data_IF_173436327977
#
_entry.id   IF_173436327977
#
_cell.length_a   1.000
_cell.length_b   1.000
_cell.length_c   1.000
_cell.angle_alpha   90.00
_cell.angle_beta   90.00
_cell.angle_gamma   90.00
#
_symmetry.space_group_name_H-M   'P 1'
#
loop_
_entity.id
_entity.type
_entity.pdbx_description
1 polymer ?
#
# COMPACT_ATOMS: atom_id res chain seq x y z
N UNK A 1 -5.00 -4.36 -60.64
CA UNK A 1 -5.27 -5.61 -61.37
C UNK A 1 -4.08 -6.27 -60.47
N UNK A 2 -4.27 -7.13 -59.41
CA UNK A 2 -3.79 -7.97 -59.10
C UNK A 2 -4.08 -8.62 -57.96
N UNK A 3 -5.24 -9.79 -57.68
CA UNK A 3 -5.82 -10.40 -56.55
C UNK A 3 -4.58 -11.30 -55.86
N UNK A 4 -4.41 -11.25 -54.67
CA UNK A 4 -3.64 -12.22 -54.06
C UNK A 4 -5.08 -13.18 -53.12
N UNK A 5 -5.65 -14.45 -53.62
CA UNK A 5 -6.28 -15.14 -52.82
C UNK A 5 -5.72 -16.51 -51.85
N UNK A 6 -5.88 -15.91 -50.63
CA UNK A 6 -5.43 -16.66 -49.67
C UNK A 6 -6.25 -18.09 -49.84
N UNK A 7 -5.75 -19.45 -49.95
CA UNK A 7 -6.35 -20.67 -49.19
C UNK A 7 -6.49 -20.96 -48.05
N UNK A 8 -7.68 -20.76 -47.47
CA UNK A 8 -8.49 -21.44 -46.12
C UNK A 8 -7.72 -22.90 -46.58
N UNK A 9 -6.91 -24.05 -45.83
CA UNK A 9 -6.89 -25.31 -45.14
C UNK A 9 -7.59 -25.54 -44.01
N UNK A 10 -8.80 -25.99 -44.28
CA UNK A 10 -9.69 -26.74 -42.87
C UNK A 10 -8.70 -28.01 -42.84
N UNK A 11 -8.20 -28.19 -41.44
CA UNK A 11 -8.04 -29.45 -40.80
C UNK A 11 -9.04 -30.01 -39.64
N UNK A 12 -9.84 -30.81 -39.64
CA UNK A 12 -10.88 -31.53 -38.94
C UNK A 12 -9.75 -32.08 -38.18
N UNK A 13 -9.85 -31.86 -36.76
CA UNK A 13 -9.34 -33.13 -35.66
C UNK A 13 -10.62 -33.59 -35.12
N UNK A 14 -11.18 -34.80 -34.58
CA UNK A 14 -12.10 -35.49 -34.85
C UNK A 14 -12.69 -35.68 -33.63
N UNK A 15 -13.31 -35.86 -32.84
CA UNK A 15 -13.85 -36.03 -31.89
C UNK A 15 -13.64 -37.86 -31.62
N UNK A 16 -13.24 -37.84 -29.91
CA UNK A 16 -13.29 -39.02 -29.70
C UNK A 16 -14.26 -39.45 -28.37
N UNK A 17 -14.90 -40.23 -28.62
CA UNK A 17 -16.65 -40.72 -27.74
C UNK A 17 -15.45 -41.58 -26.95
N UNK A 18 -15.61 -41.88 -25.80
CA UNK A 18 -15.09 -43.34 -25.09
C UNK A 18 -16.64 -43.51 -24.29
N UNK A 19 -17.17 -44.56 -24.50
CA UNK A 19 -18.30 -45.12 -24.24
C UNK A 19 -17.82 -46.72 -23.90
N UNK A 20 -17.84 -47.09 -22.55
CA UNK A 20 -18.00 -48.91 -22.08
C UNK A 20 -17.31 -48.72 -20.72
N UNK A 21 -17.98 -49.84 -19.63
CA UNK A 21 -19.21 -50.15 -19.61
C UNK A 21 -19.54 -50.16 -18.21
N UNK A 22 -20.71 -50.52 -18.10
CA UNK A 22 -21.05 -50.91 -16.77
C UNK A 22 -21.30 -52.16 -16.20
N UNK A 23 -21.10 -52.19 -14.73
CA UNK A 23 -22.11 -53.22 -13.98
C UNK A 23 -21.66 -52.99 -12.13
N UNK A 24 -22.10 -52.40 -11.37
CA UNK A 24 -23.26 -53.55 -10.84
C UNK A 24 -23.20 -53.89 -9.68
N UNK A 25 -23.70 -53.52 -8.05
CA UNK A 25 -23.66 -54.47 -7.01
C UNK A 25 -25.16 -53.82 -6.52
N UNK A 26 -25.81 -54.07 -6.21
CA UNK A 26 -26.98 -53.52 -5.58
C UNK A 26 -26.92 -54.59 -3.83
N UNK A 27 -27.35 -53.19 -3.02
CA UNK A 27 -28.10 -53.61 -1.56
C UNK A 27 -28.90 -53.10 -1.01
N UNK A 28 -29.82 -53.61 -0.95
CA UNK A 28 -31.18 -52.38 -0.12
C UNK A 28 -30.20 -52.99 1.75
N UNK A 29 -31.01 -51.48 2.21
CA UNK A 29 -30.43 -51.67 3.69
C UNK A 29 -31.71 -50.72 4.25
N UNK A 30 -32.21 -51.87 5.35
CA UNK A 30 -33.58 -51.27 5.87
C UNK A 30 -33.50 -49.95 6.65
N UNK A 31 -34.26 -49.08 7.14
CA UNK A 31 -34.17 -48.09 8.00
C UNK A 31 -34.63 -48.48 9.10
N UNK A 32 -33.51 -48.51 10.25
CA UNK A 32 -33.84 -49.25 11.81
C UNK A 32 -35.04 -48.04 12.19
N UNK A 33 -35.89 -48.49 12.69
CA UNK A 33 -37.24 -48.36 13.39
C UNK A 33 -36.42 -47.42 15.02
N UNK A 34 -36.57 -46.58 15.78
CA UNK A 34 -36.46 -45.81 17.14
C UNK A 34 -36.86 -47.03 18.16
N UNK A 35 -35.41 -47.32 18.76
CA UNK A 35 -35.50 -46.99 20.42
C UNK A 35 -36.26 -46.16 21.44
N UNK A 36 -36.86 -46.53 22.68
CA UNK A 36 -37.05 -45.86 23.43
C UNK A 36 -35.92 -45.53 24.46
N UNK A 37 -35.47 -44.74 24.55
CA UNK A 37 -34.20 -44.02 25.44
C UNK A 37 -34.75 -44.42 27.03
N UNK A 38 -34.06 -44.79 27.75
CA UNK A 38 -34.07 -45.11 29.17
C UNK A 38 -33.78 -43.54 29.92
N UNK A 39 -34.44 -42.79 30.65
CA UNK A 39 -33.99 -41.95 31.68
C UNK A 39 -33.04 -42.01 32.43
N UNK A 40 -31.53 -41.88 32.78
CA UNK A 40 -30.72 -41.54 33.79
C UNK A 40 -31.35 -40.63 34.82
N UNK A 41 -31.23 -41.17 36.18
CA UNK A 41 -31.56 -40.89 37.61
C UNK A 41 -30.10 -39.39 37.62
N UNK A 42 -30.88 -37.79 38.16
CA UNK A 42 -29.97 -37.34 38.44
C UNK A 42 -28.74 -37.03 39.34
N UNK A 43 -27.32 -37.61 39.24
CA UNK A 43 -26.72 -37.53 40.07
C UNK A 43 -26.55 -35.99 40.81
N UNK A 44 -25.90 -36.32 42.02
CA UNK A 44 -25.92 -34.97 42.54
C UNK A 44 -25.14 -34.04 42.60
N UNK A 45 -25.20 -32.83 42.20
CA UNK A 45 -24.32 -31.75 41.88
C UNK A 45 -23.63 -31.32 43.66
N UNK A 46 -22.52 -30.93 43.80
CA UNK A 46 -22.21 -30.49 44.91
C UNK A 46 -21.94 -28.30 44.51
N UNK A 47 -22.60 -28.17 45.10
CA UNK A 47 -22.71 -26.55 44.85
C UNK A 47 -21.54 -25.78 45.64
N UNK A 48 -20.67 -25.19 44.96
CA UNK A 48 -19.41 -24.46 45.48
C UNK A 48 -19.68 -22.79 45.98
N UNK A 49 -19.94 -23.00 46.78
CA UNK A 49 -20.23 -20.92 47.09
C UNK A 49 -19.23 -20.18 46.72
N UNK A 50 -19.20 -19.03 46.10
CA UNK A 50 -18.27 -18.26 45.51
C UNK A 50 -17.76 -17.48 46.43
N UNK A 51 -16.36 -17.26 46.35
CA UNK A 51 -16.05 -16.10 47.08
C UNK A 51 -16.40 -14.51 47.25
N UNK A 52 -16.19 -13.86 48.37
CA UNK A 52 -16.61 -12.55 47.72
C UNK A 52 -15.57 -11.80 46.72
N UNK A 53 -16.31 -10.86 46.01
CA UNK A 53 -15.75 -10.27 44.84
C UNK A 53 -15.04 -9.13 44.98
N UNK A 54 -13.72 -8.57 45.02
CA UNK A 54 -13.17 -7.26 45.91
C UNK A 54 -13.37 -6.72 44.36
N UNK A 55 -14.20 -5.80 44.44
CA UNK A 55 -13.34 -4.94 42.81
C UNK A 55 -12.32 -4.56 42.46
N UNK A 56 -12.30 -4.50 41.59
CA UNK A 56 -10.73 -3.94 41.31
C UNK A 56 -10.59 -3.01 40.56
N UNK A 57 -10.11 -1.53 41.49
CA UNK A 57 -10.18 -0.54 40.74
C UNK A 57 -9.60 -0.05 39.86
N UNK A 58 -10.39 -0.34 38.42
CA UNK A 58 -9.62 -0.06 37.39
C UNK A 58 -8.97 1.66 37.04
N UNK A 59 -7.38 1.20 36.97
CA UNK A 59 -6.67 2.79 37.04
C UNK A 59 -7.33 3.21 35.04
N UNK A 60 -7.64 4.32 35.65
CA UNK A 60 -8.16 6.03 34.22
C UNK A 60 -6.77 5.59 33.77
N UNK A 61 -6.73 4.71 32.44
CA UNK A 61 -5.92 5.52 31.28
C UNK A 61 -5.69 7.11 30.93
N UNK A 62 -4.87 7.72 31.56
CA UNK A 62 -4.54 8.87 30.80
C UNK A 62 -4.75 9.19 29.29
N UNK A 63 -6.15 9.66 28.68
CA UNK A 63 -6.08 9.60 27.05
C UNK A 63 -4.37 10.43 26.75
N UNK A 64 -3.46 9.79 25.77
CA UNK A 64 -2.65 10.33 25.49
C UNK A 64 -2.80 11.33 24.48
N UNK A 65 -2.43 12.89 24.36
CA UNK A 65 -3.08 13.89 23.32
C UNK A 65 -2.86 13.09 21.96
N UNK A 66 -3.92 13.00 21.79
CA UNK A 66 -3.56 12.53 20.01
C UNK A 66 -3.07 13.53 19.20
N UNK A 67 -1.92 13.18 18.16
CA UNK A 67 -1.31 13.91 17.32
C UNK A 67 -2.18 15.13 16.63
N UNK A 68 -1.38 16.30 16.25
CA UNK A 68 -2.34 16.92 15.86
C UNK A 68 -2.21 17.38 14.19
N UNK A 69 -3.02 16.20 13.82
CA UNK A 69 -1.98 16.06 12.51
C UNK A 69 -3.45 16.85 11.80
N UNK A 70 -3.12 17.94 10.88
CA UNK A 70 -4.21 18.29 9.70
C UNK A 70 -4.28 17.87 8.61
N UNK A 71 -3.23 17.42 8.62
CA UNK A 71 -3.17 17.12 6.94
C UNK A 71 -2.20 15.99 6.48
N UNK A 72 -1.76 15.44 5.74
CA UNK A 72 -0.83 14.13 5.49
C UNK A 72 -0.30 14.51 4.10
N UNK A 73 0.36 14.61 3.54
CA UNK A 73 1.35 14.28 2.40
C UNK A 73 2.05 13.03 2.47
N UNK A 74 2.07 12.48 1.17
CA UNK A 74 2.67 10.82 1.00
C UNK A 74 3.53 11.07 -0.23
N UNK A 75 4.64 10.94 -0.28
CA UNK A 75 5.75 11.03 -1.51
C UNK A 75 6.27 9.87 -1.60
N UNK A 76 6.48 9.14 -3.18
CA UNK A 76 6.43 8.17 -3.38
C UNK A 76 7.75 8.39 -4.17
N UNK A 77 9.00 8.03 -3.88
CA UNK A 77 9.98 7.87 -5.11
C UNK A 77 10.42 6.03 -5.66
N UNK A 78 9.71 6.03 -6.72
CA UNK A 78 9.24 4.79 -7.02
C UNK A 78 10.85 3.97 -7.93
N UNK A 79 10.58 2.90 -7.54
CA UNK A 79 12.27 2.15 -7.34
C UNK A 79 13.10 2.74 -6.64
N UNK A 80 13.01 3.22 -5.43
CA UNK A 80 14.33 3.74 -4.15
C UNK A 80 14.45 2.60 -3.47
N UNK A 81 15.46 2.24 -3.77
CA UNK A 81 16.17 1.46 -2.42
C UNK A 81 16.77 2.33 -1.48
N UNK A 82 16.78 2.03 -0.38
CA UNK A 82 17.05 1.98 1.07
C UNK A 82 18.98 2.57 0.77
N UNK A 83 19.32 1.88 0.32
CA UNK A 83 20.83 1.90 0.20
C UNK A 83 21.36 2.95 -0.92
N UNK A 84 20.46 3.51 -1.67
CA UNK A 84 21.00 4.48 -2.65
C UNK A 84 20.78 6.10 -1.75
N UNK A 85 19.84 6.45 -1.16
CA UNK A 85 19.68 7.39 -0.50
C UNK A 85 20.71 8.04 -0.13
N UNK A 86 21.84 7.72 0.38
CA UNK A 86 22.87 8.56 0.95
C UNK A 86 23.87 8.68 -0.10
N UNK A 87 24.06 7.86 -1.55
CA UNK A 87 24.58 7.75 -2.89
C UNK A 87 24.27 9.01 -3.46
N UNK A 88 23.22 8.93 -3.61
CA UNK A 88 22.20 9.88 -4.48
C UNK A 88 22.23 11.57 -4.16
N UNK A 89 22.87 11.27 -2.84
CA UNK A 89 22.75 12.84 -1.84
C UNK A 89 21.45 13.38 -1.99
N UNK A 90 20.19 12.61 -1.41
CA UNK A 90 18.97 13.23 -1.23
C UNK A 90 18.58 13.92 -0.14
N UNK A 91 19.04 14.96 0.43
CA UNK A 91 19.30 15.49 1.67
C UNK A 91 18.13 16.12 2.45
N UNK A 92 17.11 16.62 1.35
CA UNK A 92 15.97 16.47 2.19
C UNK A 92 15.35 15.59 2.63
N UNK A 93 15.40 14.40 1.99
CA UNK A 93 15.22 13.09 2.80
C UNK A 93 15.62 12.67 3.97
N UNK A 94 16.96 12.81 4.03
CA UNK A 94 17.70 12.12 4.94
C UNK A 94 17.30 13.72 5.98
N UNK A 95 17.23 14.72 5.27
CA UNK A 95 16.80 15.90 6.57
C UNK A 95 15.60 15.64 7.32
N UNK A 96 14.59 15.02 6.93
CA UNK A 96 13.34 14.71 7.41
C UNK A 96 13.49 13.51 7.58
N UNK A 97 14.21 12.24 7.44
CA UNK A 97 14.73 11.13 8.34
C UNK A 97 15.19 11.57 9.19
N UNK A 98 16.30 12.80 9.69
CA UNK A 98 16.56 12.55 11.22
C UNK A 98 15.45 13.31 11.98
N UNK A 99 15.08 14.14 11.50
CA UNK A 99 13.82 14.73 12.29
C UNK A 99 12.44 13.86 12.29
N UNK A 100 12.40 12.75 11.83
CA UNK A 100 11.79 11.93 12.39
C UNK A 100 11.72 10.67 12.66
N UNK A 101 10.68 9.25 12.52
CA UNK A 101 10.96 7.99 12.82
C UNK A 101 11.04 7.50 11.36
N UNK A 102 11.90 6.20 11.37
CA UNK A 102 12.18 5.81 9.69
C UNK A 102 12.12 4.58 10.05
N UNK A 103 12.34 3.16 9.10
CA UNK A 103 12.56 2.01 8.96
C UNK A 103 13.57 2.09 7.33
N UNK A 104 14.35 1.28 7.30
CA UNK A 104 15.35 1.45 5.88
C UNK A 104 15.13 -0.36 5.97
N UNK A 105 13.92 -1.06 6.17
CA UNK A 105 14.49 -2.56 5.95
C UNK A 105 12.52 -2.87 5.70
N UNK A 106 11.82 -1.91 5.60
CA UNK A 106 10.12 -1.77 5.21
C UNK A 106 10.33 -2.95 4.04
N UNK A 107 9.35 -3.12 3.78
CA UNK A 107 9.37 -4.55 2.96
C UNK A 107 8.07 -4.07 2.24
N UNK A 108 8.36 -4.19 0.89
CA UNK A 108 7.06 -4.37 -0.57
C UNK A 108 5.92 -5.32 -0.40
N UNK A 109 5.29 -5.89 -1.08
CA UNK A 109 4.27 -6.39 -1.68
C UNK A 109 5.36 -7.54 -2.69
N UNK A 110 4.68 -8.82 -3.13
CA UNK A 110 5.21 -10.22 -4.22
C UNK A 110 4.16 -9.81 -4.94
N UNK A 111 4.27 -9.84 -6.47
CA UNK A 111 5.16 -9.56 -6.73
C UNK A 111 5.53 -8.24 -6.92
N UNK A 112 6.94 -7.29 -6.77
CA UNK A 112 7.15 -5.94 -6.51
C UNK A 112 7.12 -5.69 -7.70
N UNK A 113 5.96 -5.15 -8.11
CA UNK A 113 5.43 -4.65 -9.23
C UNK A 113 4.74 -2.69 -8.82
N UNK A 114 5.28 -1.53 -9.94
CA UNK A 114 4.54 -0.36 -9.61
C UNK A 114 3.26 -0.46 -9.00
N UNK A 115 2.48 -0.84 -9.99
CA UNK A 115 1.07 -0.78 -9.22
C UNK A 115 0.21 -1.94 -8.44
N UNK A 116 0.65 -2.85 -8.38
CA UNK A 116 -0.01 -3.77 -7.35
C UNK A 116 0.37 -3.33 -5.88
N UNK A 117 1.58 -2.47 -5.83
CA UNK A 117 2.72 -2.17 -4.85
C UNK A 117 1.80 -1.00 -4.34
N UNK A 118 1.40 0.28 -4.84
CA UNK A 118 1.40 1.67 -4.77
C UNK A 118 0.03 1.26 -4.38
N UNK A 119 -1.03 0.37 -5.10
CA UNK A 119 -2.38 -0.21 -4.84
C UNK A 119 -2.25 -0.25 -3.22
N UNK A 120 -1.71 -1.50 -2.92
CA UNK A 120 -1.27 -2.55 -1.71
C UNK A 120 -0.99 -1.34 -0.38
N UNK A 121 -0.37 0.21 -0.84
CA UNK A 121 0.27 0.94 0.13
C UNK A 121 -0.68 1.81 0.25
N UNK A 122 -1.86 1.96 -0.51
CA UNK A 122 -3.15 3.20 -0.38
C UNK A 122 -4.38 2.31 0.09
N UNK A 123 -4.52 1.28 -0.01
CA UNK A 123 -5.80 0.38 0.10
C UNK A 123 -5.24 -0.30 1.33
N UNK A 124 -4.03 -0.59 1.80
CA UNK A 124 -3.90 -1.07 3.00
C UNK A 124 -4.12 -2.45 3.15
N UNK A 125 -4.57 -3.51 1.99
CA UNK A 125 -4.71 -4.85 1.61
C UNK A 125 -3.82 -5.01 0.79
N UNK A 126 -3.00 -6.98 0.44
CA UNK A 126 -2.87 -7.27 -0.21
C UNK A 126 -3.47 -7.41 -1.50
N UNK A 127 -2.37 -7.86 -2.80
CA UNK A 127 -2.91 -7.97 -4.09
C UNK A 127 -4.15 -9.13 -4.33
N UNK A 128 -4.20 -10.09 -3.15
CA UNK A 128 -4.98 -11.10 -2.99
C UNK A 128 -6.41 -10.38 -2.64
N UNK A 129 -6.38 -9.22 -2.29
CA UNK A 129 -8.11 -8.78 -1.59
C UNK A 129 -8.08 -7.11 -2.42
N UNK A 130 -7.15 -6.24 -2.87
CA UNK A 130 -7.72 -5.61 -4.25
C UNK A 130 -7.60 -5.83 -5.73
N UNK A 131 -7.03 -6.97 -5.53
CA UNK A 131 -7.37 -7.40 -7.09
C UNK A 131 -6.13 -6.59 -8.42
N UNK A 132 -5.88 -6.06 -7.82
CA UNK A 132 -5.00 -5.05 -8.93
C UNK A 132 -3.53 -5.94 -8.88
N UNK A 133 -3.31 -6.69 -10.09
CA UNK A 133 -2.31 -7.36 -10.17
C UNK A 133 -1.74 -7.73 -11.62
N UNK A 134 -2.00 -6.64 -12.29
CA UNK A 134 -1.39 -6.00 -13.51
C UNK A 134 -0.32 -5.07 -13.66
N UNK A 135 0.26 -4.43 -14.62
CA UNK A 135 1.14 -3.41 -14.10
C UNK A 135 1.37 -2.32 -15.53
N UNK A 136 0.09 -2.67 -16.27
CA UNK A 136 0.27 -1.53 -16.99
C UNK A 136 -1.10 -0.71 -17.33
N UNK A 137 -1.26 0.67 -17.98
CA UNK A 137 -3.09 1.55 -17.90
C UNK A 137 -3.16 0.40 -19.08
N UNK A 138 -4.33 -0.28 -18.20
CA UNK A 138 -5.57 -1.31 -19.15
C UNK A 138 -7.11 -0.42 -18.39
N UNK A 139 -7.04 0.69 -19.54
CA UNK A 139 -8.91 1.02 -18.33
C UNK A 139 -10.01 0.42 -17.96
N UNK A 140 -9.95 -0.90 -18.79
CA UNK A 140 -11.24 -1.59 -18.95
C UNK A 140 -10.64 -2.48 -17.58
N UNK A 141 -9.93 -2.52 -16.72
CA UNK A 141 -9.10 -3.36 -15.48
C UNK A 141 -9.99 -2.64 -14.48
N UNK A 142 -10.77 -1.15 -14.59
CA UNK A 142 -11.45 -0.61 -13.57
C UNK A 142 -10.25 -0.43 -12.38
N UNK A 143 -10.78 0.21 -11.08
CA UNK A 143 -10.07 0.38 -10.10
C UNK A 143 -9.94 -0.41 -9.35
N UNK A 144 -8.94 -0.93 -8.19
CA UNK A 144 -8.28 -1.46 -6.96
C UNK A 144 -10.15 -1.66 -6.46
N UNK A 145 -9.98 -3.40 -6.02
CA UNK A 145 -11.58 -3.31 -4.99
C UNK A 145 -10.94 -3.23 -3.47
N UNK A 146 -11.96 -3.02 -2.71
CA UNK A 146 -11.94 -2.45 -1.09
C UNK A 146 -12.41 -0.67 -0.85
N UNK A 147 -12.10 -0.62 0.46
CA UNK A 147 -11.73 0.70 0.64
C UNK A 147 -10.32 1.39 0.66
N UNK A 148 -10.00 2.05 0.05
CA UNK A 148 -8.75 2.83 -0.19
C UNK A 148 -8.55 3.63 1.15
N UNK A 149 -7.57 4.73 1.42
CA UNK A 149 -7.08 5.42 2.34
C UNK A 149 -7.65 7.26 1.97
N UNK A 150 -8.21 7.28 0.42
CA UNK A 150 -8.83 8.17 -0.23
C UNK A 150 -10.17 8.21 0.03
N UNK A 151 -10.90 7.16 -0.23
CA UNK A 151 -12.04 7.29 0.09
C UNK A 151 -12.31 7.39 2.11
N UNK A 152 -11.82 6.94 2.90
CA UNK A 152 -12.06 7.21 4.19
C UNK A 152 -11.35 8.68 4.24
N UNK A 153 -10.97 9.55 3.59
CA UNK A 153 -10.54 10.71 3.62
C UNK A 153 -11.86 11.61 2.93
N UNK A 154 -12.01 11.54 2.14
CA UNK A 154 -13.26 11.73 1.24
C UNK A 154 -14.72 11.63 1.79
N UNK A 155 -14.91 10.49 2.97
CA UNK A 155 -15.83 10.08 3.39
C UNK A 155 -15.86 11.06 5.06
N UNK A 156 -14.78 11.57 5.36
CA UNK A 156 -14.65 12.52 6.56
C UNK A 156 -14.43 13.87 5.51
N UNK A 157 -14.87 14.09 4.72
CA UNK A 157 -15.23 15.69 3.97
C UNK A 157 -13.58 16.34 3.41
N UNK A 158 -12.44 15.57 4.06
CA UNK A 158 -11.08 15.78 3.59
C UNK A 158 -10.68 16.19 2.39
N UNK A 159 -10.19 16.99 1.87
CA UNK A 159 -9.57 16.97 0.57
C UNK A 159 -8.45 16.80 -0.26
N UNK A 160 -8.53 15.72 -1.39
CA UNK A 160 -8.10 14.67 -1.63
C UNK A 160 -7.18 15.05 -2.96
N UNK A 161 -6.01 14.80 -2.81
CA UNK A 161 -5.25 15.42 -3.98
C UNK A 161 -4.12 14.12 -4.62
N UNK A 162 -4.34 13.35 -6.04
CA UNK A 162 -2.99 13.06 -6.16
C UNK A 162 -2.36 13.45 -7.47
N UNK A 163 -0.95 13.21 -7.00
CA UNK A 163 -0.26 14.00 -8.54
C UNK A 163 0.53 12.43 -8.67
N UNK A 164 0.72 12.01 -10.19
CA UNK A 164 1.66 11.01 -10.28
C UNK A 164 2.44 10.97 -11.64
N UNK A 165 3.60 10.45 -11.63
CA UNK A 165 4.47 10.07 -12.83
C UNK A 165 4.48 9.33 -13.87
N UNK A 166 3.33 8.16 -13.32
CA UNK A 166 2.78 7.06 -14.19
C UNK A 166 1.44 7.09 -14.49
N UNK A 167 0.70 7.31 -16.00
CA UNK A 167 -0.93 6.78 -15.91
C UNK A 167 -1.56 5.73 -15.25
N UNK A 168 -0.88 4.08 -14.87
CA UNK A 168 -1.56 3.37 -14.73
C UNK A 168 -2.03 3.52 -13.29
N UNK A 169 -1.39 4.43 -12.07
CA UNK A 169 -1.82 4.52 -10.64
C UNK A 169 -2.98 5.42 -10.66
N UNK A 170 -3.47 5.74 -11.96
CA UNK A 170 -5.09 6.02 -11.84
C UNK A 170 -5.73 4.48 -11.69
N UNK A 171 -5.72 3.63 -11.79
CA UNK A 171 -6.18 2.41 -11.38
C UNK A 171 -6.43 1.72 -9.73
N UNK A 172 -5.80 2.97 -8.87
CA UNK A 172 -5.35 2.92 -7.53
C UNK A 172 -6.99 3.13 -7.00
N UNK A 173 -7.65 4.36 -7.53
CA UNK A 173 -8.92 4.64 -6.75
C UNK A 173 -9.75 5.57 -7.57
N UNK A 174 -10.64 5.36 -7.19
CA UNK A 174 -12.31 5.71 -8.45
C UNK A 174 -11.92 7.80 -8.55
N UNK A 175 -12.64 7.89 -9.17
CA UNK A 175 -12.35 9.82 -9.56
C UNK A 175 -12.92 10.45 -8.39
N UNK A 176 -13.85 9.68 -8.17
CA UNK A 176 -15.25 10.17 -6.80
C UNK A 176 -14.07 10.56 -5.34
N UNK A 177 -13.13 9.77 -5.34
CA UNK A 177 -12.26 9.27 -3.81
C UNK A 177 -10.98 10.79 -4.42
N UNK A 178 -10.63 11.39 -5.34
CA UNK A 178 -10.20 12.18 -5.31
C UNK A 178 -10.58 13.67 -5.85
N UNK A 179 -10.43 14.89 -5.14
CA UNK A 179 -10.89 16.28 -5.59
C UNK A 179 -10.13 16.57 -6.85
N UNK A 180 -9.16 15.95 -6.93
CA UNK A 180 -7.82 16.49 -8.41
C UNK A 180 -6.90 15.09 -8.49
N UNK A 181 -6.86 14.40 -9.35
CA UNK A 181 -6.23 13.54 -10.44
C UNK A 181 -5.19 14.15 -11.30
N UNK A 182 -3.92 14.28 -11.22
CA UNK A 182 -2.74 14.60 -12.27
C UNK A 182 -1.78 13.66 -12.94
N UNK A 183 -1.45 13.54 -13.77
CA UNK A 183 -1.01 12.87 -14.38
C UNK A 183 0.20 13.75 -15.32
N UNK A 184 1.78 13.74 -15.20
CA UNK A 184 2.44 14.34 -16.02
C UNK A 184 3.37 13.30 -16.66
N UNK A 185 3.75 12.95 -18.04
CA UNK A 185 4.30 12.08 -18.42
C UNK A 185 5.74 12.61 -18.65
N UNK A 186 6.59 12.20 -17.86
CA UNK A 186 8.21 12.61 -17.58
C UNK A 186 9.16 11.82 -18.86
N UNK A 187 8.47 11.06 -19.84
CA UNK A 187 8.70 10.19 -20.74
C UNK A 187 8.43 10.90 -22.26
N UNK A 188 7.30 11.50 -21.87
CA UNK A 188 6.91 12.07 -23.84
C UNK A 188 8.32 13.08 -23.69
N UNK A 189 7.90 13.10 -25.47
CA UNK A 189 9.47 14.01 -26.00
C UNK A 189 8.54 15.25 -26.44
N UNK A 190 7.56 15.51 -26.35
CA UNK A 190 6.57 16.51 -26.35
C UNK A 190 6.84 17.27 -24.80
N UNK A 191 7.69 18.45 -24.68
CA UNK A 191 7.80 19.16 -23.15
C UNK A 191 6.47 19.60 -22.64
N UNK A 192 5.99 18.34 -21.91
CA UNK A 192 4.55 18.83 -20.99
C UNK A 192 4.93 19.96 -20.31
N UNK A 193 3.74 21.43 -20.58
CA UNK A 193 4.59 22.58 -20.25
C UNK A 193 4.21 22.47 -18.66
N UNK A 194 4.07 21.72 -17.95
CA UNK A 194 3.91 21.41 -16.02
C UNK A 194 4.68 20.63 -16.38
N UNK A 195 5.68 20.89 -14.98
CA UNK A 195 6.25 19.55 -14.51
C UNK A 195 5.57 18.99 -13.74
N UNK A 196 5.56 17.71 -13.17
CA UNK A 196 4.95 17.12 -11.72
C UNK A 196 5.02 17.62 -10.78
N UNK A 197 6.22 18.89 -10.27
CA UNK A 197 6.29 19.11 -8.88
C UNK A 197 6.09 20.68 -9.27
N UNK A 198 5.99 21.58 -10.32
CA UNK A 198 4.93 22.36 -10.71
C UNK A 198 3.47 22.03 -10.07
N UNK A 199 3.34 21.31 -11.27
CA UNK A 199 1.91 20.63 -10.67
C UNK A 199 1.23 20.82 -9.29
N UNK A 200 2.10 19.65 -8.61
CA UNK A 200 2.22 19.88 -7.08
C UNK A 200 2.04 20.83 -5.97
N UNK A 201 2.77 22.28 -6.98
CA UNK A 201 3.09 23.16 -5.75
C UNK A 201 1.65 24.09 -5.64
N UNK A 202 1.36 23.69 -7.47
CA UNK A 202 0.04 24.58 -7.41
C UNK A 202 -1.25 23.69 -6.29
N UNK A 203 -1.67 22.34 -5.86
CA UNK A 203 -2.37 21.69 -5.93
C UNK A 203 -2.08 22.10 -4.08
N UNK A 204 -0.99 22.22 -3.56
CA UNK A 204 -0.54 22.47 -1.77
C UNK A 204 -0.98 23.99 -2.12
N UNK A 205 -0.75 24.85 -2.83
CA UNK A 205 -1.55 26.36 -2.55
C UNK A 205 -2.49 26.53 -2.62
N UNK A 206 -3.60 25.95 -3.35
CA UNK A 206 -5.54 25.70 -3.06
C UNK A 206 -5.61 24.71 -2.03
N UNK A 207 -5.02 23.84 -1.29
CA UNK A 207 -4.79 23.12 -0.10
C UNK A 207 -5.29 21.70 -0.71
N UNK A 208 -4.86 20.96 0.89
CA UNK A 208 -5.09 19.75 0.29
C UNK A 208 -5.38 18.95 2.39
N UNK A 209 -6.00 18.06 2.36
CA UNK A 209 -5.95 17.39 3.68
C UNK A 209 -5.41 16.05 3.76
N UNK A 210 -5.63 15.50 2.25
CA UNK A 210 -4.33 14.11 2.00
C UNK A 210 -3.77 14.33 0.53
N UNK A 211 -2.71 14.29 0.51
CA UNK A 211 -2.00 14.33 -0.59
C UNK A 211 -1.03 13.07 -1.14
N UNK A 212 -1.12 12.34 -2.22
CA UNK A 212 0.11 11.62 -2.82
C UNK A 212 0.76 11.89 -3.89
N UNK A 213 1.85 11.70 -3.73
CA UNK A 213 3.13 12.45 -4.94
C UNK A 213 4.08 11.56 -5.32
N UNK A 214 4.15 11.14 -6.46
CA UNK A 214 4.75 10.02 -7.38
C UNK A 214 5.43 10.57 -8.09
N UNK A 215 7.31 10.80 -7.79
CA UNK A 215 8.17 11.07 -8.51
C UNK A 215 8.25 9.54 -9.32
N UNK A 216 8.62 9.51 -10.75
CA UNK A 216 8.79 8.02 -11.64
C UNK A 216 10.37 7.90 -11.90
N UNK A 217 11.24 8.80 -11.74
CA UNK A 217 11.95 9.16 -12.67
C UNK A 217 13.20 8.14 -12.04
N UNK A 218 13.18 8.14 -10.88
CA UNK A 218 14.35 6.80 -10.36
C UNK A 218 14.42 5.77 -11.03
N UNK A 219 12.99 4.74 -10.93
CA UNK A 219 12.49 3.93 -11.92
C UNK A 219 13.00 4.12 -13.67
N UNK A 220 12.12 5.01 -13.58
CA UNK A 220 13.09 5.44 -15.26
C UNK A 220 14.36 4.84 -15.57
N UNK A 221 15.13 5.68 -14.81
CA UNK A 221 16.47 5.60 -14.91
C UNK A 221 16.90 4.16 -14.38
N UNK A 222 16.47 3.90 -13.74
CA UNK A 222 16.75 2.14 -13.00
C UNK A 222 16.50 1.20 -14.51
N UNK A 223 15.93 1.50 -14.91
CA UNK A 223 15.53 0.48 -16.13
C UNK A 223 16.20 1.04 -17.56
N UNK A 224 16.66 1.90 -17.71
CA UNK A 224 17.30 2.94 -18.93
C UNK A 224 18.69 2.23 -18.43
N UNK A 225 19.30 2.48 -17.33
CA UNK A 225 21.35 2.57 -17.07
C UNK A 225 21.41 1.52 -15.84
N UNK A 226 20.33 0.97 -15.27
CA UNK A 226 20.44 0.40 -14.29
C UNK A 226 20.62 1.03 -12.77
N UNK A 227 20.21 0.26 -12.09
CA UNK A 227 20.29 0.47 -10.65
C UNK A 227 21.52 1.07 -9.89
N UNK A 228 21.49 1.69 -9.13
CA UNK A 228 22.95 2.41 -8.47
C UNK A 228 23.65 3.01 -9.69
N UNK A 229 22.68 2.82 -11.26
CA UNK A 229 23.97 3.62 -12.38
C UNK A 229 24.00 5.57 -11.62
N UNK A 230 24.90 5.72 -12.22
CA UNK A 230 24.87 7.57 -12.22
C UNK A 230 23.51 8.31 -12.28
N UNK A 231 22.91 7.47 -13.23
CA UNK A 231 21.71 8.40 -14.22
C UNK A 231 20.86 8.46 -12.99
N UNK A 232 20.33 7.00 -12.42
CA UNK A 232 19.57 6.83 -11.11
C UNK A 232 20.09 7.55 -10.10
N UNK A 233 20.98 7.82 -9.66
CA UNK A 233 21.69 8.47 -8.85
C UNK A 233 21.06 10.13 -8.95
N UNK A 234 21.46 10.55 -9.78
CA UNK A 234 21.24 11.87 -10.14
C UNK A 234 19.62 12.10 -10.24
N UNK A 235 18.70 11.09 -10.97
CA UNK A 235 17.41 11.04 -10.99
C UNK A 235 16.35 11.43 -10.02
N UNK A 236 16.95 10.36 -8.80
CA UNK A 236 16.51 10.75 -6.92
C UNK A 236 17.33 12.09 -6.38
N UNK A 237 18.24 12.64 -7.23
CA UNK A 237 19.02 14.24 -6.47
C UNK A 237 17.55 15.09 -6.80
N UNK A 238 17.47 14.55 -7.95
CA UNK A 238 16.50 16.00 -8.77
C UNK A 238 15.52 16.09 -8.22
N UNK A 239 14.98 14.61 -8.01
CA UNK A 239 13.48 14.24 -7.12
C UNK A 239 13.58 14.71 -5.72
N UNK A 240 14.62 14.53 -5.37
CA UNK A 240 14.94 14.71 -3.80
C UNK A 240 15.03 16.69 -3.64
N UNK A 241 15.67 17.65 -4.82
CA UNK A 241 15.18 18.55 -4.75
C UNK A 241 14.16 19.43 -4.95
N UNK A 242 12.96 19.22 -6.17
CA UNK A 242 11.97 18.90 -5.92
C UNK A 242 11.12 19.00 -5.08
N UNK A 243 10.97 17.58 -4.22
CA UNK A 243 10.86 17.53 -3.02
C UNK A 243 11.01 18.35 -2.00
N UNK A 244 12.11 19.25 -1.63
CA UNK A 244 12.72 20.52 -1.09
C UNK A 244 11.74 21.67 -1.27
N UNK A 245 11.13 22.24 -2.46
CA UNK A 245 10.63 23.28 -3.06
C UNK A 245 9.16 22.49 -2.60
N UNK A 246 9.09 21.58 -2.63
CA UNK A 246 7.29 21.44 -1.84
C UNK A 246 7.38 21.50 -0.17
N UNK A 247 8.67 21.48 0.13
CA UNK A 247 8.70 21.90 1.81
C UNK A 247 8.57 23.45 2.24
N UNK A 248 9.34 24.20 0.83
CA UNK A 248 9.03 25.23 0.90
C UNK A 248 8.18 26.25 0.88
N UNK A 249 6.80 25.39 0.18
CA UNK A 249 5.56 25.70 -0.33
C UNK A 249 5.06 25.84 1.24
N UNK A 250 4.96 24.30 1.91
CA UNK A 250 4.34 23.97 3.19
C UNK A 250 4.40 24.96 3.80
N UNK A 251 5.67 25.38 4.36
CA UNK A 251 6.67 26.82 5.17
C UNK A 251 5.78 28.04 4.80
N UNK A 252 6.18 28.70 3.82
CA UNK A 252 5.60 29.93 3.47
C UNK A 252 3.92 30.10 3.16
N UNK A 253 3.27 28.81 3.25
CA UNK A 253 2.22 28.78 3.92
C UNK A 253 1.10 28.38 4.94
N UNK A 254 2.28 28.64 6.65
CA UNK A 254 2.12 28.09 7.62
C UNK A 254 1.23 26.99 7.95
N UNK A 255 1.97 25.89 7.33
CA UNK A 255 1.10 24.53 7.24
C UNK A 255 1.79 23.39 6.84
N UNK A 256 3.11 23.52 7.46
CA UNK A 256 4.24 22.46 7.15
C UNK A 256 4.25 22.31 8.75
N UNK A 257 3.81 22.56 10.15
CA UNK A 257 4.19 22.22 11.33
C UNK A 257 2.57 21.11 11.68
N UNK A 258 2.17 21.44 11.09
CA UNK A 258 0.64 20.57 11.28
C UNK A 258 0.71 19.34 10.17
N UNK A 259 1.46 19.34 9.15
CA UNK A 259 1.53 18.18 8.38
C UNK A 259 2.33 16.98 8.70
N UNK A 260 1.93 16.20 8.46
CA UNK A 260 2.74 14.87 8.59
C UNK A 260 2.95 14.10 7.48
N UNK A 261 4.25 13.70 7.00
CA UNK A 261 5.05 13.47 5.82
C UNK A 261 5.15 12.21 5.90
N UNK A 262 4.66 11.48 5.19
CA UNK A 262 5.24 10.07 4.91
C UNK A 262 6.37 10.15 3.33
N UNK A 263 7.91 9.24 3.39
CA UNK A 263 8.21 9.27 2.24
C UNK A 263 8.18 7.32 2.26
N UNK A 264 8.09 6.44 1.01
CA UNK A 264 8.60 5.76 1.20
C UNK A 264 8.63 5.59 -0.57
N UNK A 265 8.82 3.78 -1.25
CA UNK A 265 8.61 3.75 -2.18
C UNK A 265 7.95 2.52 -2.57
N UNK A 266 7.52 2.29 -3.37
CA UNK A 266 6.38 0.98 -4.11
C UNK A 266 7.58 -0.29 -4.30
N UNK A 267 9.12 -0.36 -4.64
CA UNK A 267 9.89 -1.21 -4.72
C UNK A 267 11.37 -0.93 -4.67
N UNK A 268 12.49 -1.94 -4.90
CA UNK A 268 13.87 -1.55 -5.26
C UNK A 268 14.01 -1.94 -6.55
N UNK A 269 15.17 -2.50 -7.28
CA UNK A 269 15.75 -3.18 -8.17
C UNK A 269 16.69 -3.91 -8.04
N UNK A 270 16.97 -4.68 -9.35
CA UNK A 270 18.60 -4.66 -9.49
C UNK A 270 18.81 -4.93 -11.39
N UNK A 271 20.07 -4.78 -11.62
CA UNK A 271 20.28 -4.49 -12.26
C UNK A 271 19.45 -3.66 -13.55
N UNK A 272 19.03 -4.04 -14.43
CA UNK A 272 17.71 -2.99 -15.17
C UNK A 272 16.31 -3.54 -15.09
N UNK A 273 15.99 -3.98 -14.18
CA UNK A 273 14.74 -4.77 -13.63
C UNK A 273 14.27 -4.47 -12.09
N UNK A 274 12.99 -5.05 -12.46
CA UNK A 274 12.25 -5.26 -10.73
C UNK A 274 11.05 -6.34 -10.81
N UNK A 275 10.60 -6.86 -9.83
CA UNK A 275 9.70 -7.69 -9.83
C UNK A 275 10.18 -8.93 -9.41
N UNK A 276 11.14 -9.15 -8.39
CA UNK A 276 11.28 -10.60 -7.74
C UNK A 276 10.97 -10.69 -6.36
N UNK A 277 11.69 -11.70 -5.93
CA UNK A 277 11.59 -11.97 -4.24
C UNK A 277 13.08 -11.64 -3.16
N UNK A 278 13.73 -10.95 -4.48
CA UNK A 278 15.05 -10.59 -4.25
C UNK A 278 15.21 -9.99 -2.74
N UNK A 279 15.97 -9.75 -1.90
CA UNK A 279 16.21 -8.32 -0.68
C UNK A 279 16.25 -7.29 -1.46
N UNK A 280 16.94 -6.84 -2.98
CA UNK A 280 16.80 -5.78 -3.42
C UNK A 280 15.74 -4.89 -4.41
N UNK A 281 14.59 -5.96 -4.55
CA UNK A 281 13.76 -5.45 -5.22
C UNK A 281 12.30 -5.72 -4.18
N UNK A 282 12.69 -6.14 -2.70
CA UNK A 282 11.29 -6.09 -2.14
C UNK A 282 11.83 -4.93 -0.68
N UNK A 283 13.32 -4.64 -0.36
CA UNK A 283 13.60 -3.37 0.60
C UNK A 283 12.99 -1.92 0.13
N UNK A 284 12.32 -1.51 1.00
CA UNK A 284 11.51 -0.33 0.28
C UNK A 284 12.05 1.13 1.71
N UNK A 285 12.17 1.88 1.46
CA UNK A 285 12.25 2.85 2.62
C UNK A 285 11.17 3.17 3.20
N UNK A 286 10.87 3.90 4.34
CA UNK A 286 9.81 3.94 5.47
C UNK A 286 10.14 5.35 5.97
N UNK A 287 9.88 6.29 6.34
CA UNK A 287 10.01 7.44 6.60
C UNK A 287 8.90 8.72 7.14
N UNK A 288 8.88 9.25 8.18
CA UNK A 288 7.66 9.66 8.80
C UNK A 288 8.59 10.51 9.35
N UNK A 289 7.90 11.60 9.46
CA UNK A 289 8.25 13.19 10.17
C UNK A 289 6.52 14.23 10.37
N UNK A 290 6.73 14.92 11.30
CA UNK A 290 5.70 15.84 11.45
C UNK A 290 5.33 15.20 12.67
N UNK A 291 3.47 16.38 12.87
CA UNK A 291 3.32 16.15 14.46
C UNK A 291 3.18 15.14 15.14
N UNK A 292 3.43 15.09 16.39
CA UNK A 292 3.29 13.56 17.45
C UNK A 292 4.40 12.17 17.38
N UNK A 293 5.34 12.49 16.26
CA UNK A 293 6.06 11.67 16.02
C UNK A 293 7.23 11.65 16.58
N UNK A 294 7.70 10.66 17.19
CA UNK A 294 8.71 10.61 18.27
C UNK A 294 9.83 9.72 17.19
N UNK A 295 11.11 10.86 17.48
CA UNK A 295 12.66 10.69 16.30
C UNK A 295 13.17 9.52 16.86
N UNK A 296 13.04 8.86 15.91
CA UNK A 296 13.83 7.49 16.30
C UNK A 296 13.94 6.27 14.79
N UNK A 297 14.73 5.51 15.01
CA UNK A 297 14.94 4.19 14.25
C UNK A 297 13.65 3.30 14.39
N UNK A 298 13.18 3.01 13.90
CA UNK A 298 11.86 2.01 14.14
C UNK A 298 12.15 0.91 14.03
N UNK A 299 12.02 0.21 15.42
CA UNK A 299 12.27 -1.44 15.44
C UNK A 299 10.93 -2.50 14.83
N UNK A 300 10.08 -1.83 14.81
CA UNK A 300 8.83 -2.62 14.37
C UNK A 300 9.12 -3.06 12.38
N UNK A 301 8.50 -4.14 12.50
CA UNK A 301 8.09 -4.76 11.18
C UNK A 301 7.36 -3.91 10.06
N UNK A 302 7.32 -3.50 9.44
CA UNK A 302 7.00 -2.46 8.55
C UNK A 302 6.35 -3.17 7.07
N UNK A 303 5.04 -2.72 6.66
CA UNK A 303 4.82 -3.13 4.99
C UNK A 303 4.35 -2.03 4.56
N UNK A 304 4.36 -2.15 3.18
CA UNK A 304 3.86 -0.68 2.37
C UNK A 304 2.82 -1.19 2.67
N UNK A 305 2.00 -1.96 3.09
CA UNK A 305 0.38 -1.85 3.32
C UNK A 305 -0.27 -1.19 4.75
N UNK A 306 1.04 -1.03 5.63
CA UNK A 306 0.87 -0.47 6.76
C UNK A 306 0.51 1.43 6.83
N UNK A 307 1.19 1.62 5.41
CA UNK A 307 0.81 3.21 5.22
C UNK A 307 -0.66 3.70 5.26
N UNK A 308 -1.46 3.18 4.54
CA UNK A 308 -2.99 3.70 4.76
C UNK A 308 -3.24 3.52 6.50
N UNK A 309 -2.75 2.42 6.65
CA UNK A 309 -3.23 2.28 7.93
C UNK A 309 -2.83 3.33 9.21
N UNK A 310 -1.64 3.75 9.18
CA UNK A 310 -0.62 4.98 9.69
C UNK A 310 -1.31 5.79 9.73
N UNK A 311 -1.53 6.48 8.14
CA UNK A 311 -2.47 7.93 7.71
C UNK A 311 -4.03 7.51 8.31
N UNK A 312 -4.68 6.89 8.44
CA UNK A 312 -6.21 6.70 8.89
C UNK A 312 -5.94 6.56 10.11
N UNK A 313 -5.00 6.23 11.53
CA UNK A 313 -4.58 6.37 12.67
C UNK A 313 -4.33 7.70 12.81
N UNK A 314 -3.32 8.65 11.96
CA UNK A 314 -2.80 9.57 12.18
C UNK A 314 -3.90 11.15 12.18
N UNK A 315 -4.85 10.73 10.76
CA UNK A 315 -5.83 11.59 10.61
C UNK A 315 -7.40 11.21 11.28
N UNK A 316 -7.49 10.33 12.73
CA UNK A 316 -8.54 9.76 13.26
C UNK A 316 -9.40 9.36 12.50
N UNK A 317 -9.02 8.85 11.98
CA UNK A 317 -10.45 7.71 10.99
C UNK A 317 -10.38 6.53 11.43
N UNK A 318 -11.47 5.66 11.30
CA UNK A 318 -11.61 4.74 11.34
C UNK A 318 -11.06 4.01 10.49
N UNK A 319 -10.43 2.52 10.73
CA UNK A 319 -9.60 1.24 10.25
C UNK A 319 -10.84 0.75 9.46
N UNK A 320 -10.45 0.23 8.23
CA UNK A 320 -11.80 -0.65 7.84
C UNK A 320 -10.98 -2.19 8.25
N UNK A 321 -12.18 -3.09 8.68
CA UNK A 321 -11.70 -4.11 8.96
C UNK A 321 -10.97 -5.38 8.19
N UNK A 322 -11.56 -4.83 6.53
CA UNK A 322 -10.89 -5.81 5.79
C UNK A 322 -9.01 -5.67 5.47
N UNK A 323 -8.86 -4.15 5.99
CA UNK A 323 -7.38 -4.12 6.24
C UNK A 323 -6.15 -4.89 6.99
N UNK A 324 -5.60 -5.31 5.77
CA UNK A 324 -4.23 -5.96 6.54
C UNK A 324 -3.04 -5.18 7.36
N UNK A 325 -2.94 -3.92 6.72
CA UNK A 325 -2.26 -3.06 7.44
C UNK A 325 -2.18 -2.94 8.33
N UNK A 326 -1.06 -2.65 9.64
CA UNK A 326 -1.47 -2.04 10.92
C UNK A 326 -0.64 -0.82 11.16
N UNK A 327 -1.57 0.33 11.82
CA UNK A 327 -0.63 1.65 12.09
C UNK A 327 0.59 1.27 12.45
N UNK A 328 1.49 2.16 12.32
CA UNK A 328 2.82 2.01 13.01
C UNK A 328 3.26 2.78 14.24
N UNK A 329 2.32 2.29 14.82
CA UNK A 329 1.92 2.88 16.55
C UNK A 329 3.36 3.04 17.22
N UNK A 330 4.48 2.24 16.81
CA UNK A 330 6.31 2.78 17.36
C UNK A 330 6.11 4.16 17.20
N UNK A 331 6.06 4.96 15.55
CA UNK A 331 6.26 5.93 15.35
C UNK A 331 5.61 7.24 16.07
N UNK A 332 4.82 6.90 16.60
CA UNK A 332 3.83 7.91 17.95
C UNK A 332 4.24 7.43 19.55
N UNK A 333 5.12 6.73 19.93
CA UNK A 333 5.35 6.17 21.19
C UNK A 333 4.55 5.41 21.93
N UNK A 334 3.75 4.25 21.02
CA UNK A 334 2.60 4.04 20.87
C UNK A 334 3.57 2.65 21.49
N UNK A 335 2.52 1.31 21.86
CA UNK A 335 3.08 0.14 22.04
C UNK A 335 3.17 -0.51 20.45
N UNK A 336 4.19 -1.02 20.19
CA UNK A 336 3.99 -1.64 18.86
C UNK A 336 4.04 -3.57 19.06
N UNK A 337 3.43 -4.17 18.43
CA UNK A 337 4.07 -5.62 18.27
C UNK A 337 5.07 -5.83 17.26
N UNK A 338 6.17 -6.02 17.96
CA UNK A 338 7.41 -6.26 17.01
C UNK A 338 7.89 -8.26 16.62
N UNK A 339 6.89 -8.64 16.74
CA UNK A 339 6.69 -10.32 16.05
C UNK A 339 5.52 -10.53 15.18
N UNK A 340 5.34 -9.46 14.55
CA UNK A 340 4.04 -9.63 13.11
C UNK A 340 4.95 -10.88 12.37
N UNK A 341 3.59 -11.42 11.94
CA UNK A 341 3.99 -12.06 10.69
C UNK A 341 4.56 -11.51 9.29
N UNK A 342 4.73 -12.27 8.45
CA UNK A 342 4.96 -12.04 7.13
C UNK A 342 3.82 -11.34 6.06
N UNK A 343 3.48 -10.18 5.76
CA UNK A 343 2.57 -9.85 5.11
C UNK A 343 2.65 -9.52 3.82
N UNK A 344 1.72 -10.23 2.55
CA UNK A 344 1.52 -9.86 1.47
C UNK A 344 3.06 -11.08 0.69
N UNK A 345 3.25 -12.35 1.36
CA UNK A 345 4.19 -13.34 0.62
C UNK A 345 3.86 -14.24 0.27
N UNK A 346 2.02 -13.85 -0.20
CA UNK A 346 2.08 -14.53 -1.27
C UNK A 346 2.28 -14.84 -2.77
N UNK A 347 2.02 -15.99 -3.51
CA UNK A 347 2.32 -16.20 -5.12
C UNK A 347 1.56 -15.27 -5.80
N UNK A 348 1.75 -15.03 -7.02
CA UNK A 348 1.34 -13.96 -7.77
C UNK A 348 -0.17 -14.46 -8.52
#
# INVERSE_FOLDING_TARGET
MQNITLKMSRTYIACGLIILFLQACGSNASLPTPQPVSLSTPTSTLTFTPAPFTPIVMSTATSMPMPNVARVLIISFDGLRPDVIQTADMSNVMALMQAGAYSLSAQTIFPSLTLPSHTSMLVGTCPAKHVVRWNEYVPENGYALGTDIFDLAQAAGLKTIMVVGKEKLRHITEPQSTDFFGFVDSTDKIEDKVSLETMAIEQIRKGFDLMFIHFPDGDLAGHEYGWKSKEQLFAYKRDDEAFGLLLEVLKSRDIFADTLIIISADHGGHDTTHGTDSSEDMTIPWIISGPGINHKKLETKIYTIDTAATIAFALNLSIPVEWEGIPVYEAFGLPANLLRDEACTGTP
#
